data_IF_105747339484
#
_entry.id   IF_105747339484
#
_cell.length_a   1.000
_cell.length_b   1.000
_cell.length_c   1.000
_cell.angle_alpha   90.00
_cell.angle_beta   90.00
_cell.angle_gamma   90.00
#
_symmetry.space_group_name_H-M   'P 1'
#
loop_
_entity.id
_entity.type
_entity.pdbx_description
1 polymer ?
#
# COMPACT_ATOMS: atom_id res chain seq x y z
N UNK A 1 19.94 -11.73 -8.11
CA UNK A 1 19.34 -12.45 -7.08
C UNK A 1 18.66 -11.21 -6.15
N UNK A 2 17.14 -11.95 -6.14
CA UNK A 2 16.24 -11.01 -5.08
C UNK A 2 16.34 -11.82 -3.60
N UNK A 3 16.00 -11.26 -2.50
CA UNK A 3 15.90 -11.47 -1.25
C UNK A 3 14.57 -11.62 -0.79
N UNK A 4 13.50 -12.26 0.13
CA UNK A 4 12.37 -11.76 0.68
C UNK A 4 11.88 -12.08 2.26
N UNK A 5 11.28 -11.12 2.62
CA UNK A 5 11.08 -11.70 4.33
C UNK A 5 9.35 -11.42 4.39
N UNK A 6 8.73 -12.48 4.61
CA UNK A 6 7.49 -13.31 4.96
C UNK A 6 6.99 -13.86 3.82
N UNK A 7 5.67 -13.57 3.66
CA UNK A 7 4.76 -14.43 2.97
C UNK A 7 4.39 -14.26 1.35
N UNK A 8 4.70 -14.98 0.33
CA UNK A 8 4.66 -14.72 -1.07
C UNK A 8 3.31 -15.16 -1.34
N UNK A 9 2.68 -15.02 -2.15
CA UNK A 9 1.41 -15.57 -2.60
C UNK A 9 1.68 -16.60 -3.66
N UNK A 10 1.04 -17.57 -3.65
CA UNK A 10 0.81 -18.80 -4.94
C UNK A 10 0.40 -18.14 -6.37
N UNK A 11 -0.22 -17.17 -6.43
CA UNK A 11 -0.38 -16.31 -7.30
C UNK A 11 -0.80 -15.19 -7.28
N UNK A 12 -0.41 -14.21 -7.86
CA UNK A 12 0.00 -12.74 -7.82
C UNK A 12 -1.83 -12.23 -7.70
N UNK A 13 -1.94 -11.74 -6.78
CA UNK A 13 -3.48 -11.00 -6.87
C UNK A 13 -3.14 -9.97 -7.94
N UNK A 14 -4.55 -9.29 -8.49
CA UNK A 14 -4.26 -7.43 -8.66
C UNK A 14 -3.68 -6.81 -8.07
N UNK A 15 -2.04 -5.94 -8.30
CA UNK A 15 -1.69 -5.23 -7.58
C UNK A 15 -1.38 -4.03 -7.92
N UNK A 16 -1.30 -3.11 -7.19
CA UNK A 16 -1.25 -0.99 -7.81
C UNK A 16 -0.08 -0.96 -6.62
N UNK A 17 1.12 0.03 -7.19
CA UNK A 17 1.76 0.80 -6.88
C UNK A 17 1.29 1.81 -6.60
N UNK A 18 1.44 2.34 -5.19
CA UNK A 18 1.38 4.06 -4.52
C UNK A 18 2.08 4.10 -4.39
N UNK A 19 2.95 5.60 -4.94
CA UNK A 19 4.58 6.44 -4.50
C UNK A 19 3.36 7.94 -4.21
N UNK A 20 4.65 8.51 -2.91
CA UNK A 20 4.31 9.43 -3.41
C UNK A 20 5.39 10.32 -2.51
N UNK A 21 4.82 11.99 -2.11
CA UNK A 21 6.25 12.64 -0.87
C UNK A 21 6.03 12.08 -0.18
N UNK A 22 7.32 12.33 0.77
CA UNK A 22 8.05 11.90 2.31
C UNK A 22 7.37 12.92 3.28
N UNK A 23 6.67 13.68 2.54
CA UNK A 23 5.93 14.95 3.70
C UNK A 23 5.03 15.61 2.74
N UNK A 24 3.74 14.37 2.92
CA UNK A 24 2.61 14.73 2.41
C UNK A 24 1.63 15.41 3.20
N UNK A 25 0.79 16.47 2.59
CA UNK A 25 0.02 17.81 3.37
C UNK A 25 -1.36 17.01 4.58
N UNK A 26 -2.25 17.27 4.95
CA UNK A 26 -3.32 16.66 5.48
C UNK A 26 -3.87 16.21 4.26
N UNK A 27 -4.40 16.82 3.26
CA UNK A 27 -5.21 16.71 2.17
C UNK A 27 -4.58 15.56 1.17
N UNK A 28 -3.47 15.37 1.23
CA UNK A 28 -2.42 14.02 0.51
C UNK A 28 -2.67 12.93 1.15
N UNK A 29 -2.68 12.92 2.42
CA UNK A 29 -3.00 11.65 3.41
C UNK A 29 -4.10 11.19 3.24
N UNK A 30 -5.32 11.94 2.89
CA UNK A 30 -6.68 11.94 3.14
C UNK A 30 -7.16 11.28 2.24
N UNK A 31 -6.38 11.46 0.51
CA UNK A 31 -6.80 11.34 -0.50
C UNK A 31 -6.10 9.95 -0.36
N UNK A 32 -4.93 9.46 0.05
CA UNK A 32 -4.29 8.65 -0.23
C UNK A 32 -5.27 7.02 1.00
N UNK A 33 -5.26 7.67 2.13
CA UNK A 33 -6.12 6.68 2.51
C UNK A 33 -7.41 6.05 2.05
N UNK A 34 -8.27 7.48 1.45
CA UNK A 34 -9.82 6.88 1.05
C UNK A 34 -9.73 6.00 -0.62
N UNK A 35 -8.59 6.30 -1.53
CA UNK A 35 -8.27 5.44 -2.79
C UNK A 35 -7.69 4.49 -2.69
N UNK A 36 -6.44 3.90 -1.29
CA UNK A 36 -6.10 2.60 -0.74
C UNK A 36 -7.11 2.16 -0.45
N UNK A 37 -8.33 2.45 0.34
CA UNK A 37 -9.45 1.61 1.35
C UNK A 37 -10.31 1.55 -0.15
N UNK A 38 -10.82 2.11 -1.34
CA UNK A 38 -11.42 1.60 -2.25
C UNK A 38 -10.75 0.17 -3.26
N UNK A 39 -9.34 0.80 -3.08
CA UNK A 39 -8.74 -0.40 -3.62
C UNK A 39 -8.49 -1.82 -3.52
N UNK A 40 -8.41 -1.82 -1.80
CA UNK A 40 -8.67 -2.90 -1.17
C UNK A 40 -9.74 -3.71 -0.48
N UNK A 41 -11.15 -2.60 -0.65
CA UNK A 41 -12.31 -3.36 -0.69
C UNK A 41 -12.39 -4.27 -1.79
N UNK A 42 -11.83 -3.98 -3.06
CA UNK A 42 -12.01 -4.88 -4.29
C UNK A 42 -11.24 -5.73 -4.47
N UNK A 43 -9.98 -6.43 -3.32
CA UNK A 43 -9.19 -7.49 -3.19
C UNK A 43 -8.20 -6.87 -4.05
N UNK A 44 -7.80 -5.49 -4.51
CA UNK A 44 -6.39 -5.34 -4.91
C UNK A 44 -5.24 -5.10 -4.03
N UNK A 45 -4.18 -6.05 -4.36
CA UNK A 45 -3.38 -5.19 -3.31
C UNK A 45 -2.00 -3.75 -3.63
N UNK A 46 -1.83 -4.02 -2.00
CA UNK A 46 -0.67 -2.47 -2.32
C UNK A 46 0.84 -2.90 -1.69
N UNK A 47 1.31 -2.13 -3.23
CA UNK A 47 2.79 -2.43 -3.22
C UNK A 47 3.19 -0.76 -3.12
N UNK A 48 4.37 -0.71 -1.88
CA UNK A 48 4.80 0.74 -1.65
C UNK A 48 6.35 0.20 -1.14
N UNK A 49 7.34 1.67 -0.98
CA UNK A 49 8.73 1.40 -0.70
C UNK A 49 9.07 1.57 0.47
N UNK A 50 8.01 1.42 1.84
CA UNK A 50 8.11 1.80 2.91
C UNK A 50 9.02 3.41 3.75
N UNK A 51 8.56 4.24 2.36
CA UNK A 51 9.03 5.51 2.92
C UNK A 51 8.09 6.12 4.08
N UNK A 52 8.82 6.94 4.32
CA UNK A 52 8.27 7.76 5.19
C UNK A 52 6.99 8.69 4.33
N UNK A 53 5.61 9.37 4.40
CA UNK A 53 4.65 9.84 3.88
C UNK A 53 3.86 8.80 3.14
N UNK A 54 3.67 9.18 2.09
CA UNK A 54 2.63 8.40 1.06
C UNK A 54 2.78 6.85 1.14
N UNK A 55 3.64 6.05 1.21
CA UNK A 55 4.14 4.89 1.33
C UNK A 55 3.79 4.61 2.68
N UNK A 56 4.16 5.35 3.91
CA UNK A 56 3.42 4.73 5.24
C UNK A 56 1.74 4.97 5.19
N UNK A 57 1.39 5.95 4.77
CA UNK A 57 0.00 6.07 4.62
C UNK A 57 -0.52 4.44 3.85
N UNK A 58 -0.09 4.71 2.90
CA UNK A 58 -0.91 3.77 1.97
C UNK A 58 -0.51 2.28 2.59
N UNK A 59 0.27 1.91 3.03
CA UNK A 59 0.89 0.61 4.05
C UNK A 59 -0.05 0.00 5.13
N UNK A 60 -0.30 1.72 5.97
CA UNK A 60 -0.85 1.66 7.30
C UNK A 60 -2.75 1.24 6.65
N UNK A 61 -3.02 1.93 5.88
CA UNK A 61 -4.31 2.04 5.33
C UNK A 61 -4.74 0.72 4.42
N UNK A 62 -4.31 -0.56 3.96
CA UNK A 62 -4.15 -1.21 3.68
C UNK A 62 -4.55 -2.65 4.55
N UNK A 63 -3.58 -2.33 5.37
CA UNK A 63 -3.34 -3.54 6.41
C UNK A 63 -4.42 -3.17 7.34
N UNK A 64 -4.78 -1.96 7.75
CA UNK A 64 -5.79 -1.48 8.51
C UNK A 64 -7.66 -2.27 7.88
N UNK A 65 -7.72 -2.28 6.76
CA UNK A 65 -8.42 -2.68 6.04
C UNK A 65 -8.54 -4.35 5.65
N UNK A 66 -7.74 -4.79 6.52
CA UNK A 66 -7.01 -6.32 6.25
C UNK A 66 -6.76 -6.96 4.81
N UNK A 67 -6.38 -5.57 4.08
CA UNK A 67 -5.98 -6.27 2.49
C UNK A 67 -4.08 -6.21 2.61
N UNK A 68 -3.92 -6.82 1.51
CA UNK A 68 -2.57 -7.40 1.58
C UNK A 68 -1.19 -6.27 1.23
N UNK A 69 -0.25 -6.38 1.40
CA UNK A 69 0.45 -5.07 1.69
C UNK A 69 1.64 -5.63 1.36
N UNK A 70 2.51 -5.32 -0.29
CA UNK A 70 4.07 -5.85 -0.60
C UNK A 70 5.12 -4.69 -0.48
N UNK A 71 6.20 -4.50 -0.06
CA UNK A 71 7.20 -3.80 0.15
C UNK A 71 8.69 -4.60 -0.56
#
# INVERSE_FOLDING_TARGET
MLFYKGTLPDAWPHCIAVVGTRLPTQYGRTVTEKLVAGLVNNGIAVISGLARGIDTVAHQTCVKRGGTSYA
#
